data_IF_118727978781
#
_entry.id   IF_118727978781
#
_cell.length_a   1.000
_cell.length_b   1.000
_cell.length_c   1.000
_cell.angle_alpha   90.00
_cell.angle_beta   90.00
_cell.angle_gamma   90.00
#
_symmetry.space_group_name_H-M   'P 1'
#
loop_
_entity.id
_entity.type
_entity.pdbx_description
1 polymer ?
#
# COMPACT_ATOMS: atom_id res chain seq x y z
N UNK A 1 13.08 -16.07 -9.16
CA UNK A 1 14.08 -15.88 -8.58
C UNK A 1 13.82 -14.66 -8.03
N UNK A 2 12.86 -13.15 -8.06
CA UNK A 2 13.10 -12.41 -7.93
C UNK A 2 11.96 -12.07 -6.90
N UNK A 3 10.60 -12.96 -7.06
CA UNK A 3 9.28 -12.65 -6.26
C UNK A 3 9.91 -12.98 -4.99
N UNK A 4 10.56 -13.95 -4.45
CA UNK A 4 10.65 -13.95 -3.24
C UNK A 4 11.39 -12.74 -2.46
N UNK A 5 11.45 -11.63 -2.83
CA UNK A 5 11.93 -10.44 -2.38
C UNK A 5 11.10 -9.60 -2.22
N UNK A 6 9.80 -9.37 -2.79
CA UNK A 6 9.13 -8.26 -2.88
C UNK A 6 7.77 -8.37 -1.82
N UNK A 7 7.66 -10.08 -1.63
CA UNK A 7 6.25 -9.80 -0.90
C UNK A 7 6.42 -10.90 0.07
N UNK A 8 5.71 -11.08 1.17
CA UNK A 8 6.31 -11.89 2.17
C UNK A 8 5.71 -13.06 1.96
N UNK A 9 6.17 -14.48 2.90
CA UNK A 9 6.10 -16.06 2.50
C UNK A 9 5.57 -16.72 3.08
N UNK A 10 4.33 -17.21 2.97
CA UNK A 10 3.68 -18.08 3.39
C UNK A 10 4.37 -19.36 3.50
N UNK A 11 5.45 -20.13 4.60
CA UNK A 11 5.73 -21.03 4.80
C UNK A 11 4.98 -22.44 5.55
N UNK A 12 3.56 -22.22 6.04
CA UNK A 12 3.03 -23.70 5.58
C UNK A 12 1.65 -23.26 6.57
N UNK A 13 0.67 -23.46 6.26
CA UNK A 13 -0.13 -23.22 6.82
C UNK A 13 -1.14 -24.99 7.72
N UNK A 14 -1.77 -24.59 8.53
CA UNK A 14 -2.85 -25.76 8.89
C UNK A 14 -4.14 -25.03 10.06
N UNK A 15 -4.95 -25.82 10.56
CA UNK A 15 -6.14 -25.68 11.26
C UNK A 15 -5.79 -26.26 12.41
N UNK A 16 -6.23 -25.52 13.42
CA UNK A 16 -5.65 -25.77 14.95
C UNK A 16 -6.78 -25.23 15.80
N UNK A 17 -7.95 -25.99 16.31
CA UNK A 17 -9.10 -25.76 17.37
C UNK A 17 -10.08 -25.24 16.10
N UNK A 18 -9.99 -25.14 14.93
CA UNK A 18 -11.15 -24.74 13.68
C UNK A 18 -10.80 -23.69 13.40
N UNK A 19 -9.54 -22.60 13.55
CA UNK A 19 -8.96 -21.83 13.04
C UNK A 19 -7.87 -22.11 12.21
N UNK A 20 -8.00 -21.63 11.25
CA UNK A 20 -7.01 -21.28 10.03
C UNK A 20 -5.83 -20.95 10.55
N UNK A 21 -4.79 -21.37 10.50
CA UNK A 21 -3.38 -20.86 10.89
C UNK A 21 -2.81 -20.49 9.45
N UNK A 22 -1.98 -19.50 9.54
CA UNK A 22 -0.80 -19.39 8.34
C UNK A 22 0.39 -18.83 8.97
N UNK A 23 1.38 -19.66 8.73
CA UNK A 23 3.07 -19.91 9.03
C UNK A 23 3.77 -18.67 7.91
N UNK A 24 4.36 -17.58 8.14
CA UNK A 24 4.59 -16.50 7.64
C UNK A 24 6.50 -16.33 7.84
N UNK A 25 7.03 -15.92 7.37
CA UNK A 25 8.93 -15.06 7.45
C UNK A 25 8.19 -14.13 8.69
N UNK A 26 9.33 -14.25 9.45
CA UNK A 26 9.22 -13.01 10.77
C UNK A 26 10.05 -11.57 9.77
N UNK A 27 8.91 -10.61 9.72
CA UNK A 27 9.12 -9.36 9.32
C UNK A 27 9.38 -8.73 11.14
N UNK A 28 10.51 -7.41 10.54
CA UNK A 28 10.49 -6.21 11.59
C UNK A 28 9.19 -5.22 11.42
N UNK A 29 9.22 -4.00 11.81
CA UNK A 29 8.54 -3.28 12.58
C UNK A 29 7.34 -2.87 10.74
N UNK A 30 6.23 -1.89 10.82
CA UNK A 30 5.68 -1.52 9.73
C UNK A 30 6.58 0.11 9.44
N UNK A 31 6.18 0.36 8.12
CA UNK A 31 6.58 1.71 7.98
C UNK A 31 5.63 3.01 8.41
N UNK A 32 4.12 2.35 9.46
CA UNK A 32 3.54 3.73 10.59
C UNK A 32 4.24 3.53 11.50
N UNK A 33 5.15 2.27 12.33
CA UNK A 33 5.82 2.30 13.19
C UNK A 33 7.21 3.10 13.00
N UNK A 34 7.73 3.02 11.58
CA UNK A 34 8.64 3.63 11.11
C UNK A 34 8.67 5.18 11.18
N UNK A 35 7.12 5.79 10.56
CA UNK A 35 6.76 7.23 11.12
C UNK A 35 6.77 7.82 12.52
N UNK A 36 6.04 7.36 13.64
CA UNK A 36 6.25 6.71 14.83
C UNK A 36 7.35 7.27 15.36
N UNK A 37 8.19 5.99 14.77
CA UNK A 37 9.33 6.32 15.34
C UNK A 37 10.27 8.02 14.73
N UNK A 38 9.94 8.60 14.04
CA UNK A 38 10.84 9.80 13.51
C UNK A 38 9.72 11.09 14.56
N UNK A 39 9.04 10.89 15.73
CA UNK A 39 8.22 11.52 16.17
C UNK A 39 7.46 12.04 15.05
N UNK A 40 6.84 11.46 13.94
CA UNK A 40 5.74 11.96 12.89
C UNK A 40 6.54 13.17 12.25
N UNK A 41 7.68 13.05 11.76
CA UNK A 41 8.43 14.15 11.21
C UNK A 41 9.13 14.07 10.14
N UNK A 42 8.43 12.19 9.54
CA UNK A 42 8.55 11.82 8.05
C UNK A 42 10.02 11.12 7.69
N UNK A 43 10.45 10.86 6.90
CA UNK A 43 11.57 10.20 6.18
C UNK A 43 11.87 11.32 5.52
N UNK A 44 13.33 10.97 5.37
CA UNK A 44 13.91 11.73 4.42
C UNK A 44 13.44 11.57 2.32
N UNK A 45 13.53 12.27 1.65
CA UNK A 45 13.18 12.16 0.44
C UNK A 45 14.35 10.78 -0.32
N UNK A 46 15.55 10.84 0.06
CA UNK A 46 16.42 9.59 -0.33
C UNK A 46 15.72 8.43 0.22
N UNK A 47 14.96 8.16 1.45
CA UNK A 47 14.04 6.91 2.04
C UNK A 47 13.08 7.10 1.01
N UNK A 48 12.17 7.56 1.32
CA UNK A 48 11.16 7.89 0.41
C UNK A 48 11.20 7.08 -0.96
N UNK A 49 12.17 7.96 -1.26
CA UNK A 49 12.45 7.14 -2.79
C UNK A 49 12.66 6.04 -3.01
N UNK A 50 13.24 5.24 -1.84
CA UNK A 50 13.71 3.87 -2.03
C UNK A 50 12.74 2.69 -1.63
N UNK A 51 11.89 3.68 -0.85
CA UNK A 51 10.36 2.60 -0.27
C UNK A 51 9.56 2.61 -1.81
N UNK A 52 9.20 3.68 -2.98
CA UNK A 52 8.96 4.00 -3.78
C UNK A 52 8.78 3.37 -4.88
N UNK A 53 10.66 2.86 -5.04
CA UNK A 53 11.08 1.74 -5.76
C UNK A 53 10.50 0.57 -5.54
N UNK A 54 10.97 0.13 -4.80
CA UNK A 54 10.64 -0.88 -3.69
C UNK A 54 8.92 -1.20 -4.31
N UNK A 55 8.01 -0.31 -3.22
CA UNK A 55 6.27 -0.84 -3.72
C UNK A 55 6.32 -0.49 -5.26
N UNK A 56 6.57 0.30 -6.05
CA UNK A 56 6.35 0.37 -7.85
C UNK A 56 6.51 -0.70 -8.40
N UNK A 57 7.60 -1.56 -7.85
CA UNK A 57 8.25 -3.20 -8.14
C UNK A 57 7.08 -3.96 -7.84
N UNK A 58 6.60 -4.27 -6.60
CA UNK A 58 5.56 -4.74 -6.37
C UNK A 58 4.18 -4.85 -7.08
N UNK A 59 4.29 -3.37 -7.07
CA UNK A 59 2.69 -3.01 -8.31
C UNK A 59 2.89 -3.32 -9.68
N UNK A 60 4.22 -3.03 -10.38
CA UNK A 60 4.43 -3.76 -11.61
C UNK A 60 4.16 -5.40 -11.45
N UNK A 61 4.74 -6.20 -10.16
CA UNK A 61 4.43 -7.78 -11.07
C UNK A 61 2.82 -8.02 -10.38
N UNK A 62 2.09 -7.20 -9.57
CA UNK A 62 0.93 -8.01 -9.66
C UNK A 62 0.04 -7.13 -10.84
N UNK A 63 0.22 -6.00 -11.00
CA UNK A 63 0.08 -5.96 -12.51
C UNK A 63 -0.38 -6.61 -13.80
N UNK A 64 0.53 -7.50 -14.06
CA UNK A 64 0.76 -8.03 -14.75
C UNK A 64 -0.07 -8.93 -15.78
N UNK A 65 -0.54 -9.21 -16.80
CA UNK A 65 -0.81 -9.86 -17.55
C UNK A 65 -1.12 -11.36 -16.93
N UNK A 66 -1.10 -12.30 -16.37
CA UNK A 66 -0.48 -13.31 -15.83
C UNK A 66 -1.16 -13.59 -14.37
N UNK A 67 -1.17 -11.98 -13.34
CA UNK A 67 -1.36 -12.17 -12.44
C UNK A 67 -3.04 -11.34 -12.32
N UNK A 68 -2.86 -9.84 -12.40
CA UNK A 68 -4.04 -9.00 -12.56
C UNK A 68 -4.28 -8.88 -11.04
N UNK A 69 -3.92 -8.51 -9.96
CA UNK A 69 -4.13 -9.08 -8.67
C UNK A 69 -4.35 -7.19 -7.97
N UNK A 70 -5.46 -7.02 -7.32
CA UNK A 70 -5.51 -5.76 -6.66
C UNK A 70 -5.27 -6.02 -5.14
N UNK A 71 -4.08 -5.13 -4.32
CA UNK A 71 -3.79 -5.59 -3.30
C UNK A 71 -5.43 -4.65 -2.51
N UNK A 72 -6.28 -3.53 -2.88
CA UNK A 72 -7.33 -3.44 -2.33
C UNK A 72 -6.90 -2.68 -0.66
N UNK A 73 -6.09 -3.21 0.12
CA UNK A 73 -5.69 -2.43 1.07
C UNK A 73 -4.23 -2.02 1.56
N UNK A 74 -3.74 -1.32 0.51
CA UNK A 74 -2.29 -0.97 0.68
C UNK A 74 -2.05 0.63 1.57
N UNK A 75 -1.66 0.65 2.37
CA UNK A 75 -1.16 1.33 3.84
C UNK A 75 -0.14 1.16 4.72
N UNK A 76 0.83 2.50 4.99
CA UNK A 76 1.96 1.91 6.15
C UNK A 76 1.97 0.66 6.50
N UNK A 77 1.22 0.49 7.53
CA UNK A 77 0.33 -0.90 8.47
C UNK A 77 1.07 -2.25 7.91
N UNK A 78 0.73 -2.30 6.57
CA UNK A 78 0.79 -3.29 5.34
C UNK A 78 2.07 -3.58 4.59
N UNK A 79 3.03 -2.35 5.23
CA UNK A 79 4.11 -2.49 4.54
C UNK A 79 5.44 -2.62 5.61
N UNK A 80 6.23 -4.21 5.60
CA UNK A 80 7.02 -4.17 6.60
C UNK A 80 8.57 -3.97 6.12
N UNK A 81 9.08 -3.66 6.84
CA UNK A 81 10.71 -3.59 7.00
C UNK A 81 11.10 -5.26 7.00
N UNK A 82 12.10 -5.46 5.87
CA UNK A 82 12.72 -7.02 6.40
C UNK A 82 13.83 -7.17 7.46
N UNK A 83 14.63 -6.06 7.69
CA UNK A 83 15.48 -5.80 8.59
C UNK A 83 15.31 -3.98 8.97
N UNK A 84 15.73 -4.35 10.91
CA UNK A 84 15.00 -2.75 11.23
C UNK A 84 16.41 -1.43 10.91
N UNK A 85 17.09 -2.04 10.48
CA UNK A 85 18.23 -0.94 10.09
C UNK A 85 18.97 -1.51 8.94
N UNK A 86 17.59 -1.82 7.78
CA UNK A 86 17.70 -1.52 6.30
C UNK A 86 16.56 -1.18 5.67
N UNK A 87 16.65 -0.86 4.42
CA UNK A 87 15.78 0.12 3.64
C UNK A 87 14.89 -0.84 2.93
N UNK A 88 15.06 -2.75 3.20
CA UNK A 88 14.50 -3.58 1.67
C UNK A 88 13.05 -3.92 3.58
N UNK A 89 11.83 -3.58 1.99
CA UNK A 89 10.50 -3.98 2.54
C UNK A 89 10.10 -5.07 2.14
N UNK A 90 8.58 -5.15 2.41
CA UNK A 90 7.93 -6.61 1.76
C UNK A 90 6.58 -5.83 1.84
N UNK A 91 5.93 -6.27 1.26
CA UNK A 91 4.12 -6.31 1.30
C UNK A 91 3.58 -7.22 1.49
N UNK A 92 2.05 -7.12 2.36
CA UNK A 92 1.83 -8.09 3.54
C UNK A 92 0.27 -7.89 3.04
N UNK A 93 -0.04 -8.80 3.96
CA UNK A 93 -1.93 -8.69 4.15
C UNK A 93 -2.74 -8.61 3.09
N UNK A 94 -2.68 -9.80 2.21
CA UNK A 94 -3.59 -9.90 1.04
C UNK A 94 -5.21 -10.72 1.26
N UNK A 95 -5.70 -10.67 2.20
CA UNK A 95 -7.01 -10.55 2.56
C UNK A 95 -8.19 -9.99 2.53
N UNK A 96 -7.92 -8.84 1.71
CA UNK A 96 -8.63 -7.81 0.92
C UNK A 96 -8.51 -8.13 -0.58
N UNK A 97 -7.60 -9.05 -1.08
CA UNK A 97 -7.26 -8.49 -2.31
C UNK A 97 -8.39 -8.97 -3.39
N UNK A 98 -8.46 -8.61 -4.59
CA UNK A 98 -9.26 -9.59 -5.27
C UNK A 98 -8.22 -9.82 -6.76
N UNK A 99 -8.83 -10.83 -7.77
CA UNK A 99 -8.20 -10.19 -9.01
C UNK A 99 -9.30 -9.89 -9.85
N UNK A 100 -8.96 -8.71 -10.69
CA UNK A 100 -9.21 -7.34 -11.12
C UNK A 100 -10.80 -7.92 -11.91
N UNK A 101 -11.36 -9.40 -12.37
CA UNK A 101 -12.50 -9.97 -12.89
C UNK A 101 -13.28 -10.38 -12.26
N UNK A 102 -12.62 -10.20 -10.83
CA UNK A 102 -13.73 -11.14 -9.67
C UNK A 102 -13.67 -10.33 -8.45
N UNK A 103 -14.06 -9.23 -8.63
CA UNK A 103 -14.58 -7.60 -7.87
C UNK A 103 -15.84 -8.27 -6.71
N UNK A 104 -15.31 -8.57 -5.42
CA UNK A 104 -16.50 -9.07 -4.61
C UNK A 104 -16.83 -7.58 -4.05
N UNK A 105 -16.52 -6.40 -3.72
CA UNK A 105 -16.92 -5.71 -2.84
C UNK A 105 -16.51 -4.17 -3.34
N UNK A 106 -17.71 -3.64 -3.28
CA UNK A 106 -17.88 -2.08 -3.31
C UNK A 106 -16.81 -0.79 -2.43
N UNK A 107 -16.72 -1.83 -0.84
CA UNK A 107 -16.29 -0.97 0.00
C UNK A 107 -14.89 -1.36 0.41
N UNK A 108 -13.90 -1.01 -0.26
CA UNK A 108 -12.78 -1.41 -0.07
C UNK A 108 -11.53 -0.09 0.14
N UNK A 109 -10.45 -0.48 0.69
CA UNK A 109 -9.04 0.48 1.42
C UNK A 109 -9.68 0.86 2.57
N UNK A 110 -8.55 1.36 3.19
CA UNK A 110 -8.29 1.96 4.24
C UNK A 110 -9.29 3.61 3.91
N UNK A 111 -9.39 4.35 4.79
CA UNK A 111 -10.35 5.31 4.71
C UNK A 111 -8.73 6.99 3.91
N UNK A 112 -7.98 6.72 4.64
CA UNK A 112 -7.01 7.78 4.30
C UNK A 112 -6.20 7.33 2.63
N UNK A 113 -6.22 6.77 2.51
CA UNK A 113 -5.68 5.62 0.91
C UNK A 113 -6.69 5.24 0.02
N UNK A 114 -7.88 5.43 -0.15
CA UNK A 114 -8.58 5.32 -0.16
C UNK A 114 -8.98 5.92 -2.06
N UNK A 115 -8.92 5.53 -2.97
CA UNK A 115 -9.27 6.19 -4.14
C UNK A 115 -10.61 6.85 -4.29
N UNK A 116 -10.91 7.69 -5.19
CA UNK A 116 -12.04 8.73 -6.00
C UNK A 116 -12.68 7.81 -6.39
N UNK A 117 -12.66 6.50 -7.47
CA UNK A 117 -13.12 5.77 -7.80
C UNK A 117 -14.00 5.15 -6.95
N UNK A 118 -13.31 4.38 -5.95
CA UNK A 118 -13.88 3.25 -4.96
C UNK A 118 -14.92 4.48 -4.27
N UNK A 119 -14.44 5.88 -3.56
CA UNK A 119 -15.64 6.68 -3.12
C UNK A 119 -16.45 7.15 -3.40
N UNK A 120 -16.54 6.95 -4.90
CA UNK A 120 -17.82 7.37 -5.89
C UNK A 120 -18.56 5.95 -5.89
N UNK A 121 -18.17 5.13 -6.08
CA UNK A 121 -18.72 4.03 -6.42
C UNK A 121 -18.57 3.02 -7.41
N UNK A 122 -17.55 4.33 -8.40
CA UNK A 122 -16.95 3.69 -9.49
C UNK A 122 -16.46 2.42 -9.97
N UNK A 123 -16.49 1.84 -11.22
CA UNK A 123 -15.88 0.70 -11.54
C UNK A 123 -14.51 0.94 -11.47
N UNK A 124 -13.75 0.09 -10.63
CA UNK A 124 -12.44 0.12 -10.35
C UNK A 124 -11.14 -0.76 -10.95
N UNK A 125 -9.93 -0.29 -10.69
CA UNK A 125 -8.95 -1.04 -11.35
C UNK A 125 -7.81 -1.48 -10.39
N UNK A 126 -6.44 -1.54 -10.91
CA UNK A 126 -5.07 -1.81 -10.49
C UNK A 126 -4.99 -0.24 -10.09
N UNK A 127 -5.35 0.66 -10.67
CA UNK A 127 -4.70 2.21 -10.55
C UNK A 127 -5.20 2.05 -8.97
N UNK A 128 -6.31 1.58 -8.32
CA UNK A 128 -6.65 2.61 -6.69
C UNK A 128 -5.27 2.20 -5.74
N UNK A 129 -4.28 1.08 -6.13
CA UNK A 129 -3.54 0.98 -5.13
C UNK A 129 -1.98 1.93 -5.67
N UNK A 130 -2.06 2.32 -7.01
CA UNK A 130 -1.24 3.34 -7.19
C UNK A 130 -1.64 4.45 -6.75
N UNK A 131 -2.91 5.09 -6.47
CA UNK A 131 -3.31 5.87 -5.63
C UNK A 131 -2.77 6.20 -3.98
N UNK A 132 -3.51 4.74 -3.49
CA UNK A 132 -2.67 4.46 -2.23
C UNK A 132 -1.69 4.48 -1.63
N UNK A 133 -0.45 4.22 -2.95
CA UNK A 133 0.79 4.14 -3.35
C UNK A 133 0.97 6.50 -2.32
N UNK A 134 1.08 6.89 -3.51
CA UNK A 134 0.42 8.33 -3.77
C UNK A 134 0.36 9.13 -2.02
N UNK A 135 -0.73 8.21 -1.60
CA UNK A 135 -0.67 9.22 -0.11
C UNK A 135 -0.03 8.88 0.77
N UNK A 136 0.58 7.54 0.57
CA UNK A 136 1.67 6.57 1.29
C UNK A 136 3.20 7.55 1.22
N UNK A 137 3.42 7.72 0.06
CA UNK A 137 4.63 8.07 0.07
C UNK A 137 4.58 9.86 0.25
N UNK A 138 3.35 10.41 0.46
CA UNK A 138 3.79 12.09 1.05
C UNK A 138 3.54 11.94 2.95
N UNK A 139 2.81 11.09 2.88
CA UNK A 139 3.12 10.32 4.50
C UNK A 139 3.97 10.41 5.25
N UNK A 140 5.15 8.98 3.85
CA UNK A 140 6.48 8.67 4.55
C UNK A 140 7.35 10.23 5.12
N UNK A 141 7.10 11.09 4.12
CA UNK A 141 7.57 12.13 3.60
C UNK A 141 7.43 13.42 4.71
N UNK A 142 6.54 13.51 5.12
CA UNK A 142 5.82 14.57 5.63
C UNK A 142 5.47 13.93 7.74
N UNK A 143 5.18 13.18 7.67
CA UNK A 143 5.15 12.32 9.04
C UNK A 143 3.47 11.94 8.99
N UNK A 144 2.87 12.88 8.34
CA UNK A 144 1.10 12.92 8.46
C UNK A 144 0.50 12.58 7.25
N UNK A 145 -0.74 11.57 7.47
CA UNK A 145 -1.43 11.48 6.37
C UNK A 145 -2.14 12.59 5.02
N UNK A 146 -1.64 12.50 4.42
CA UNK A 146 -2.31 13.78 3.01
C UNK A 146 -3.84 13.51 3.44
N UNK A 147 -4.45 13.05 3.55
CA UNK A 147 -5.80 12.77 3.65
C UNK A 147 -6.48 12.34 4.97
N UNK A 148 -6.09 13.32 5.87
CA UNK A 148 -7.03 12.63 7.26
C UNK A 148 -8.33 13.05 7.27
N UNK A 149 -9.40 12.34 6.26
CA UNK A 149 -10.42 12.52 6.26
C UNK A 149 -11.36 12.75 7.66
N UNK A 150 -11.75 14.55 7.53
CA UNK A 150 -12.95 14.89 8.60
C UNK A 150 -14.18 14.63 7.78
N UNK A 151 -14.58 14.86 6.50
CA UNK A 151 -15.49 14.62 5.53
C UNK A 151 -15.52 13.71 4.39
N UNK A 152 -16.16 12.80 3.85
CA UNK A 152 -15.73 12.20 2.64
C UNK A 152 -15.77 12.46 1.44
N UNK A 153 -15.95 13.77 0.98
CA UNK A 153 -16.20 14.39 -0.37
C UNK A 153 -15.80 15.84 -0.75
N UNK A 154 -15.32 16.67 0.09
CA UNK A 154 -15.20 17.72 -0.17
C UNK A 154 -13.74 18.48 -0.26
N UNK A 155 -12.57 17.75 0.28
CA UNK A 155 -11.57 18.39 0.71
C UNK A 155 -10.28 17.82 -0.79
N UNK A 156 -10.70 16.53 -1.50
CA UNK A 156 -10.06 15.57 -2.10
C UNK A 156 -10.31 16.34 -3.98
N UNK A 157 -11.28 16.95 -3.76
CA UNK A 157 -11.04 17.25 -5.58
C UNK A 157 -9.75 18.46 -6.01
N UNK A 158 -9.75 19.24 -5.39
CA UNK A 158 -8.52 20.47 -5.70
C UNK A 158 -7.55 19.84 -5.44
N UNK A 159 -6.70 19.11 -5.02
CA UNK A 159 -5.47 18.91 -4.71
C UNK A 159 -5.22 17.20 -5.44
N UNK A 160 -6.45 16.93 -5.85
CA UNK A 160 -6.30 15.41 -7.11
C UNK A 160 -5.68 16.09 -8.25
N UNK A 161 -6.40 17.27 -8.97
CA UNK A 161 -5.68 17.83 -10.07
C UNK A 161 -4.29 18.49 -10.34
N UNK A 162 -4.16 18.87 -8.97
CA UNK A 162 -2.45 19.69 -9.03
C UNK A 162 -1.34 18.70 -8.54
N UNK A 163 -1.66 17.83 -7.63
CA UNK A 163 -0.75 16.41 -7.40
C UNK A 163 -0.40 15.82 -8.66
N UNK A 164 -1.56 15.20 -9.52
CA UNK A 164 -1.59 14.08 -10.85
C UNK A 164 -0.75 14.87 -12.18
N UNK A 165 -0.79 16.30 -11.64
CA UNK A 165 0.38 17.16 -12.89
C UNK A 165 1.83 17.26 -12.79
N UNK A 166 1.89 17.12 -10.94
CA UNK A 166 3.24 17.30 -10.97
C UNK A 166 4.11 15.87 -10.62
N UNK A 167 3.79 14.85 -10.74
CA UNK A 167 3.66 13.32 -10.06
C UNK A 167 4.28 12.78 -11.78
N UNK A 168 3.22 12.96 -12.61
CA UNK A 168 3.47 12.70 -14.02
C UNK A 168 4.96 13.16 -14.59
N UNK A 169 4.56 14.39 -14.88
CA UNK A 169 5.48 15.27 -15.14
C UNK A 169 7.30 14.90 -14.95
N UNK A 170 7.69 14.04 -13.65
CA UNK A 170 8.89 13.71 -12.97
C UNK A 170 9.59 12.32 -13.30
N UNK A 171 8.66 11.30 -13.99
CA UNK A 171 9.00 9.81 -14.21
C UNK A 171 9.09 9.77 -15.98
#
# INVERSE_FOLDING_TARGET
MYFQLIFFRLLTHFTFRGHLCLVFELLSYNLYDLIKNTNFRGVSLNLTRKFAQQLCSALDFLSRPDMQIIHCDLKPENILLVNPKRSAIKLVDFGSSCHVREKVYQYIQSRFYRSPDVLLGLDYTMSIDMWSLGCILVELHTGEPLFAGQDEVRSYLPLYFNLMHSLISTV
#
